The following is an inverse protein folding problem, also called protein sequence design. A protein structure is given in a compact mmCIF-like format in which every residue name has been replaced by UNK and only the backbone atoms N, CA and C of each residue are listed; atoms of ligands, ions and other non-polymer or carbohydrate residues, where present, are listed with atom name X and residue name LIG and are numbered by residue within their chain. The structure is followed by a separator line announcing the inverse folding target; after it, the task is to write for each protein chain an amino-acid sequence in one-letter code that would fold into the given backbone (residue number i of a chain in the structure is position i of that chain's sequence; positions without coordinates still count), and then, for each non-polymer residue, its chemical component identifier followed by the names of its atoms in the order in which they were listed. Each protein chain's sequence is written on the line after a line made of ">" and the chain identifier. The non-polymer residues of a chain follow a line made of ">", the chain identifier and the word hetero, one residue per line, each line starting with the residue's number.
data_IF_711630256515
#
_entry.id   IF_711630256515
#
_cell.length_a   1.000
_cell.length_b   1.000
_cell.length_c   1.000
_cell.angle_alpha   90.00
_cell.angle_beta   90.00
_cell.angle_gamma   90.00
#
_symmetry.space_group_name_H-M   'P 1'
#
loop_
_entity.id
_entity.type
_entity.pdbx_description
1 polymer ?
#
# COMPACT_ATOMS: atom_id res chain seq x y z
N UNK A 1 -1.89 17.44 -5.66
CA UNK A 1 -1.16 15.98 -6.13
C UNK A 1 -2.55 14.91 -6.07
N UNK A 2 -1.81 14.43 -7.41
CA UNK A 2 -2.79 13.46 -8.15
C UNK A 2 -2.52 12.19 -6.94
N UNK A 3 -3.84 11.42 -6.83
CA UNK A 3 -4.07 10.07 -6.13
C UNK A 3 -4.14 9.17 -6.95
N UNK A 4 -2.94 8.32 -6.95
CA UNK A 4 -3.39 6.78 -7.96
C UNK A 4 -4.23 5.85 -7.49
N UNK A 5 -4.86 5.11 -7.81
CA UNK A 5 -5.56 3.77 -7.65
C UNK A 5 -4.76 2.40 -7.65
N UNK A 6 -4.24 1.58 -6.71
CA UNK A 6 -3.96 -0.10 -7.11
C UNK A 6 -4.49 -0.62 -6.46
N UNK A 7 -4.70 -1.67 -7.28
CA UNK A 7 -5.50 -2.96 -6.79
C UNK A 7 -4.31 -4.22 -6.82
N UNK A 8 -4.52 -5.26 -6.02
CA UNK A 8 -4.11 -6.49 -6.82
C UNK A 8 -4.89 -7.66 -6.14
N UNK A 9 -4.80 -8.91 -6.55
CA UNK A 9 -5.29 -10.20 -5.69
C UNK A 9 -4.41 -10.62 -4.92
N UNK A 10 -5.04 -11.15 -3.85
CA UNK A 10 -4.01 -11.33 -2.74
C UNK A 10 -4.80 -12.82 -2.81
N UNK A 11 -3.99 -13.85 -3.01
CA UNK A 11 -4.17 -15.10 -2.84
C UNK A 11 -4.31 -15.89 -1.33
N UNK A 12 -3.55 -15.19 -0.26
CA UNK A 12 -3.63 -15.50 0.62
C UNK A 12 -5.14 -15.07 1.40
N UNK A 13 -5.90 -14.19 1.15
CA UNK A 13 -6.66 -13.57 2.08
C UNK A 13 -7.85 -13.86 0.65
N UNK A 14 -7.48 -14.40 -0.90
CA UNK A 14 -8.76 -15.48 -1.33
C UNK A 14 -9.64 -14.20 -2.35
N UNK A 15 -9.04 -12.58 -2.01
CA UNK A 15 -10.18 -11.67 -2.54
C UNK A 15 -8.97 -10.72 -2.95
N UNK A 16 -9.60 -9.43 -4.09
CA UNK A 16 -9.11 -8.48 -4.98
C UNK A 16 -8.71 -7.42 -3.25
N UNK A 17 -8.09 -6.70 -3.36
CA UNK A 17 -7.43 -5.84 -2.71
C UNK A 17 -7.55 -4.20 -3.27
N UNK A 18 -8.20 -3.18 -2.82
CA UNK A 18 -7.99 -2.02 -3.26
C UNK A 18 -7.38 -0.95 -2.22
N UNK A 19 -6.53 0.43 -2.82
CA UNK A 19 -6.70 1.35 -2.24
C UNK A 19 -6.41 2.46 -3.23
N UNK A 20 -5.41 3.44 -2.25
CA UNK A 20 -5.36 4.39 -2.93
C UNK A 20 -3.76 5.35 -2.73
N UNK A 21 -2.92 5.73 -3.69
CA UNK A 21 -1.86 6.61 -2.65
C UNK A 21 -1.44 7.38 -3.49
N UNK A 22 -0.07 8.49 -2.33
CA UNK A 22 0.15 9.18 -2.51
C UNK A 22 1.54 9.18 -2.76
N UNK A 23 2.22 10.12 -3.69
CA UNK A 23 3.88 10.20 -3.52
C UNK A 23 3.80 11.31 -3.24
N UNK A 24 4.54 11.89 -1.91
CA UNK A 24 5.03 13.62 -2.27
C UNK A 24 6.89 13.54 -2.32
N UNK A 25 6.93 12.58 -2.73
CA UNK A 25 8.83 12.79 -3.05
C UNK A 25 9.52 12.00 -2.38
N UNK A 26 9.15 12.08 -0.76
CA UNK A 26 10.06 11.56 0.34
C UNK A 26 9.47 10.53 0.77
N UNK A 27 8.39 9.79 0.43
CA UNK A 27 7.18 9.08 1.41
C UNK A 27 6.26 8.59 0.03
N UNK A 28 5.82 7.31 0.41
CA UNK A 28 4.61 6.88 -0.33
C UNK A 28 3.37 7.15 1.06
N UNK A 29 2.30 7.23 0.39
CA UNK A 29 0.96 7.08 1.55
C UNK A 29 0.50 6.37 0.96
N UNK A 30 -0.32 5.04 1.47
CA UNK A 30 -1.34 4.15 1.17
C UNK A 30 -2.39 4.70 1.94
N UNK A 31 -3.92 4.75 1.23
CA UNK A 31 -4.94 4.64 1.75
C UNK A 31 -6.32 3.96 1.33
N UNK A 32 -6.79 2.92 2.22
CA UNK A 32 -7.90 2.02 2.06
C UNK A 32 -8.49 1.51 3.03
N UNK A 33 -9.79 1.07 2.94
CA UNK A 33 -10.67 0.33 4.08
C UNK A 33 -10.50 -0.17 5.11
N UNK A 34 -8.48 -0.26 4.87
CA UNK A 34 -7.97 -1.12 6.12
C UNK A 34 -7.26 0.14 6.78
N UNK A 35 -7.27 1.18 6.63
CA UNK A 35 -6.62 2.48 7.10
C UNK A 35 -5.59 2.56 6.11
N UNK A 36 -4.40 3.47 7.15
CA UNK A 36 -3.81 4.72 6.08
C UNK A 36 -2.32 3.89 6.91
N UNK A 37 -1.28 3.70 5.63
CA UNK A 37 -0.03 3.42 5.90
C UNK A 37 0.91 4.12 5.03
N UNK A 38 2.06 4.44 5.67
CA UNK A 38 3.02 5.45 5.10
C UNK A 38 4.07 4.94 5.29
N UNK A 39 5.43 4.79 4.33
CA UNK A 39 6.60 4.59 4.23
C UNK A 39 7.39 5.22 3.40
N UNK A 40 8.87 5.40 3.95
CA UNK A 40 9.88 6.82 3.50
C UNK A 40 10.20 5.92 2.54
N UNK A 41 10.56 6.42 1.15
CA UNK A 41 11.56 5.48 0.23
C UNK A 41 12.96 5.15 0.81
N UNK A 42 13.14 6.17 1.45
CA UNK A 42 14.92 5.42 2.11
C UNK A 42 15.85 5.86 1.32
N UNK A 43 16.39 4.58 0.49
CA UNK A 43 17.65 4.68 -0.01
C UNK A 43 17.17 5.10 -1.62
N UNK A 44 15.77 4.67 -1.84
CA UNK A 44 15.92 4.52 -3.17
C UNK A 44 15.25 6.20 -3.33
N UNK A 45 14.69 7.10 -2.87
CA UNK A 45 15.10 8.50 -2.89
C UNK A 45 14.14 8.47 -3.86
N UNK A 46 15.11 9.71 -4.74
CA UNK A 46 14.53 10.45 -6.16
C UNK A 46 14.38 9.36 -6.98
N UNK A 47 15.08 8.19 -7.63
CA UNK A 47 15.68 7.28 -8.19
C UNK A 47 14.21 6.50 -8.64
N UNK A 48 13.49 6.36 -7.20
CA UNK A 48 12.09 5.98 -7.95
C UNK A 48 10.97 5.63 -8.85
N UNK A 49 10.75 5.17 -9.68
CA UNK A 49 9.87 5.43 -10.77
C UNK A 49 8.86 4.85 -10.26
N UNK A 50 7.66 5.34 -11.52
CA UNK A 50 6.38 5.20 -11.16
C UNK A 50 5.83 3.19 -10.92
N UNK A 51 6.57 2.56 -12.10
CA UNK A 51 6.55 1.50 -11.50
C UNK A 51 6.84 0.56 -9.50
N UNK A 52 8.07 1.12 -9.67
CA UNK A 52 8.69 0.95 -8.04
C UNK A 52 7.93 1.64 -6.80
N UNK A 53 6.87 2.56 -7.30
CA UNK A 53 6.00 3.66 -6.55
C UNK A 53 4.03 2.64 -6.22
N UNK A 54 4.31 1.78 -7.77
CA UNK A 54 3.09 0.92 -7.66
C UNK A 54 3.32 -0.24 -7.15
N UNK A 55 4.51 -0.98 -7.05
CA UNK A 55 5.52 -2.03 -6.09
C UNK A 55 5.22 -1.52 -4.60
N UNK A 56 5.67 -0.74 -4.03
CA UNK A 56 5.63 -0.49 -2.95
C UNK A 56 4.09 0.03 -2.03
N UNK A 57 3.01 0.67 -2.89
CA UNK A 57 1.89 0.81 -2.17
C UNK A 57 1.07 -0.54 -2.12
N UNK A 58 1.47 -1.60 -3.24
CA UNK A 58 0.98 -3.38 -2.99
C UNK A 58 1.41 -3.47 -2.12
N UNK A 59 3.14 -3.53 -1.86
CA UNK A 59 3.48 -3.77 -0.03
C UNK A 59 2.29 -3.71 0.81
N UNK A 60 2.98 -2.17 0.77
CA UNK A 60 1.81 -1.64 1.90
C UNK A 60 0.62 -2.16 2.04
N UNK A 61 -0.46 -1.83 0.89
CA UNK A 61 -1.40 -1.83 1.03
C UNK A 61 -1.84 -3.97 1.69
N UNK A 62 -0.93 -4.35 0.92
CA UNK A 62 -0.93 -6.37 1.55
C UNK A 62 -0.74 -5.76 3.15
N UNK A 63 0.23 -5.41 3.70
CA UNK A 63 0.21 -5.44 4.93
C UNK A 63 -1.07 -5.12 5.54
N UNK A 64 -1.41 -3.85 5.21
CA UNK A 64 -2.41 -3.24 5.79
C UNK A 64 -3.80 -4.45 6.00
N UNK A 65 -4.02 -5.00 4.77
CA UNK A 65 -4.79 -6.19 5.07
C UNK A 65 -4.94 -7.20 5.62
N UNK A 66 -3.67 -7.84 5.42
CA UNK A 66 -3.39 -9.11 6.67
C UNK A 66 -2.84 -8.48 8.00
N UNK A 67 -2.46 -7.41 8.42
CA UNK A 67 -2.99 -7.05 9.54
C UNK A 67 -4.48 -7.06 10.00
N UNK A 68 -5.15 -6.24 9.05
CA UNK A 68 -6.99 -6.34 9.27
C UNK A 68 -7.37 -7.51 9.67
N UNK A 69 -7.19 -8.58 8.81
CA UNK A 69 -7.54 -10.11 8.97
C UNK A 69 -7.09 -10.71 10.38
N UNK A 70 -6.19 -10.23 10.80
CA UNK A 70 -5.37 -10.89 11.69
C UNK A 70 -5.79 -10.27 13.32
N UNK A 71 -6.22 -9.11 13.03
CA UNK A 71 -6.96 -8.35 14.17
C UNK A 71 -8.55 -8.81 14.32
N UNK A 72 -8.67 -9.08 13.21
CA UNK A 72 -10.57 -9.59 12.71
C UNK A 72 -10.00 -11.13 13.82
N UNK A 73 -8.82 -11.71 14.44
CA UNK A 73 -9.62 -13.29 14.53
C UNK A 73 -8.88 -12.72 16.27
N UNK A 74 -8.17 -11.65 16.09
CA UNK A 74 -8.54 -11.60 17.59
C UNK A 74 -9.41 -11.62 18.67
N UNK A 75 -10.91 -11.37 17.89
CA UNK A 75 -12.06 -11.71 18.74
C UNK A 75 -12.50 -12.69 18.89
#
# INVERSE_FOLDING_TARGET
>A
MATDQVSFYDESLKKQIEGSYVSDGKAIHVSSVYGIKSAPYGDLGACIDHNAQVLLAQKLLREMARDAAKNKKSH
#
